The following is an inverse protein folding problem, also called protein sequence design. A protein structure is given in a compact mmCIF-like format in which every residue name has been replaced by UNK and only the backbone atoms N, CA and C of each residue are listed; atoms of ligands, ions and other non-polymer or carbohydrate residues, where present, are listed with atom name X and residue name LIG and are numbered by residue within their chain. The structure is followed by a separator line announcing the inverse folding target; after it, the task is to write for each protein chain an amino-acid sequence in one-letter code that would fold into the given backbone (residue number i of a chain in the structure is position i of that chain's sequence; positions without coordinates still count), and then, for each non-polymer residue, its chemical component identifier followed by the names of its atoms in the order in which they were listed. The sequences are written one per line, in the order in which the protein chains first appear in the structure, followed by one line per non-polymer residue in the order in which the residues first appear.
data_IF_214074210436
#
_entry.id   IF_214074210436
#
_cell.length_a   1.000
_cell.length_b   1.000
_cell.length_c   1.000
_cell.angle_alpha   90.00
_cell.angle_beta   90.00
_cell.angle_gamma   90.00
#
_symmetry.space_group_name_H-M   'P 1'
#
loop_
_entity.id
_entity.type
_entity.pdbx_description
1 polymer ?
#
# COMPACT_ATOMS: atom_id res chain seq x y z
N UNK A 1 22.46 22.03 -10.70
CA UNK A 1 22.05 21.02 -11.95
C UNK A 1 20.53 20.40 -11.12
N UNK A 2 19.58 20.60 -11.59
CA UNK A 2 18.31 20.29 -10.69
C UNK A 2 17.95 19.08 -11.49
N UNK A 3 17.38 18.38 -10.46
CA UNK A 3 17.10 16.84 -10.90
C UNK A 3 15.47 16.89 -11.31
N UNK A 4 15.13 16.15 -11.80
CA UNK A 4 13.73 16.16 -12.45
C UNK A 4 12.64 14.97 -12.59
N UNK A 5 11.83 14.08 -11.35
CA UNK A 5 11.31 13.03 -11.88
C UNK A 5 9.80 13.11 -12.04
N UNK A 6 9.43 11.95 -12.66
CA UNK A 6 7.82 12.44 -12.95
C UNK A 6 7.30 11.04 -12.00
N UNK A 7 6.26 11.27 -11.34
CA UNK A 7 5.55 10.24 -10.22
C UNK A 7 3.94 10.27 -10.69
N UNK A 8 3.84 8.78 -11.19
CA UNK A 8 2.22 8.50 -11.34
C UNK A 8 1.34 8.01 -10.49
N UNK A 9 -0.26 7.83 -10.41
CA UNK A 9 -0.55 7.44 -9.48
C UNK A 9 -1.51 5.85 -11.17
N UNK A 10 -0.79 4.89 -10.42
CA UNK A 10 -1.85 3.89 -11.68
C UNK A 10 -1.71 2.80 -10.60
N UNK A 11 -3.32 2.82 -10.50
CA UNK A 11 -3.64 1.69 -9.46
C UNK A 11 -4.31 0.41 -9.79
N UNK A 12 -4.37 0.13 -11.23
CA UNK A 12 -5.30 -1.12 -12.11
C UNK A 12 -4.48 -1.45 -13.23
N UNK A 13 -4.10 -2.59 -13.27
CA UNK A 13 -3.33 -2.67 -14.81
C UNK A 13 -3.97 -2.77 -15.96
N UNK A 14 -5.12 -2.12 -16.16
CA UNK A 14 -5.83 -1.68 -17.16
C UNK A 14 -5.82 -0.35 -17.64
N UNK A 15 -5.39 0.51 -16.79
CA UNK A 15 -4.48 1.85 -16.62
C UNK A 15 -3.17 1.54 -17.48
N UNK A 16 -2.34 0.59 -17.73
CA UNK A 16 -1.11 0.42 -18.58
C UNK A 16 -1.76 0.07 -19.28
N UNK A 17 -1.94 1.18 -20.50
CA UNK A 17 -2.11 1.25 -21.94
C UNK A 17 -0.65 0.79 -22.54
N UNK A 18 -0.92 0.85 -24.18
CA UNK A 18 -0.08 1.40 -25.28
C UNK A 18 0.60 2.59 -25.23
N UNK A 19 -0.64 3.85 -25.08
CA UNK A 19 -0.61 5.15 -24.88
C UNK A 19 0.57 5.58 -23.93
N UNK A 20 -0.05 4.55 -22.77
CA UNK A 20 0.78 5.25 -21.25
C UNK A 20 2.16 4.29 -21.47
N UNK A 21 2.19 3.52 -21.99
CA UNK A 21 4.01 3.22 -22.34
C UNK A 21 4.44 3.73 -23.25
N UNK A 22 4.48 4.24 -24.26
CA UNK A 22 4.61 5.46 -25.25
C UNK A 22 5.04 6.88 -24.59
N UNK A 23 3.91 6.98 -23.62
CA UNK A 23 4.76 8.29 -23.29
C UNK A 23 5.19 7.89 -21.91
N UNK A 24 5.74 7.45 -21.20
CA UNK A 24 6.69 6.65 -20.15
C UNK A 24 8.18 6.49 -20.95
N UNK A 25 7.96 5.75 -21.91
CA UNK A 25 9.35 5.74 -22.90
C UNK A 25 9.82 7.03 -23.44
N UNK A 26 8.85 7.66 -23.83
CA UNK A 26 9.21 9.09 -24.36
C UNK A 26 9.95 10.07 -23.26
N UNK A 27 9.75 10.08 -22.21
CA UNK A 27 10.05 10.40 -20.95
C UNK A 27 11.39 10.03 -20.26
N UNK A 28 11.40 8.81 -20.62
CA UNK A 28 12.73 8.02 -19.96
C UNK A 28 13.74 8.51 -20.90
N UNK A 29 13.60 8.24 -22.48
CA UNK A 29 14.72 9.12 -23.33
C UNK A 29 15.06 10.54 -23.15
N UNK A 30 14.11 11.32 -22.48
CA UNK A 30 14.67 12.85 -22.07
C UNK A 30 16.17 12.64 -20.78
N UNK A 31 15.71 11.19 -20.35
CA UNK A 31 16.79 10.76 -19.05
C UNK A 31 15.47 10.94 -17.49
N UNK A 32 14.75 11.49 -17.91
CA UNK A 32 14.19 11.55 -16.29
C UNK A 32 13.25 10.26 -15.98
N UNK A 33 13.41 10.03 -14.84
CA UNK A 33 13.01 8.90 -13.66
C UNK A 33 11.32 9.02 -13.88
N UNK A 34 10.78 7.88 -13.66
CA UNK A 34 9.44 7.55 -13.66
C UNK A 34 9.26 6.86 -12.47
N UNK A 35 8.11 7.18 -11.37
CA UNK A 35 7.63 6.21 -10.50
C UNK A 35 6.46 6.21 -10.24
N UNK A 36 6.07 5.46 -10.02
CA UNK A 36 4.43 5.16 -9.25
C UNK A 36 4.29 4.84 -8.03
N UNK A 37 3.00 5.53 -7.39
CA UNK A 37 2.46 5.70 -6.50
C UNK A 37 1.25 4.92 -6.31
N UNK A 38 0.75 3.71 -5.73
CA UNK A 38 -0.21 2.95 -5.45
C UNK A 38 -0.97 3.29 -4.37
N UNK A 39 -2.58 3.27 -4.60
CA UNK A 39 -3.14 3.81 -3.11
C UNK A 39 -3.62 2.20 -3.41
N UNK A 40 -3.67 1.59 -1.89
CA UNK A 40 -4.26 0.32 -2.05
C UNK A 40 -5.46 0.27 -1.37
N UNK A 41 -6.67 0.29 -2.26
CA UNK A 41 -7.81 -0.30 -2.35
C UNK A 41 -8.20 -1.32 -2.24
N UNK A 42 -9.60 -1.14 -1.80
CA UNK A 42 -10.88 -2.32 -2.02
C UNK A 42 -10.98 -2.96 -3.57
N UNK A 43 -10.27 -1.81 -4.18
CA UNK A 43 -10.28 -1.86 -5.50
C UNK A 43 -9.22 -2.90 -6.29
N UNK A 44 -8.21 -2.84 -5.98
CA UNK A 44 -6.51 -3.71 -6.55
C UNK A 44 -6.28 -4.13 -5.17
N UNK A 45 -6.94 -5.05 -4.18
CA UNK A 45 -6.72 -5.76 -3.04
C UNK A 45 -6.36 -7.06 -3.11
N UNK A 46 -7.14 -7.29 -4.20
CA UNK A 46 -7.49 -8.75 -4.47
C UNK A 46 -5.59 -9.33 -4.16
N UNK A 47 -5.22 -10.68 -4.01
CA UNK A 47 -4.44 -11.38 -4.05
C UNK A 47 -3.23 -10.92 -5.40
N UNK A 48 -2.02 -10.81 -4.83
CA UNK A 48 -1.17 -10.40 -5.72
C UNK A 48 -1.40 -9.59 -7.46
N UNK A 49 -2.89 -8.03 -7.06
CA UNK A 49 -3.16 -7.32 -8.17
C UNK A 49 -2.03 -6.71 -8.26
N UNK A 50 -1.44 -5.87 -6.72
CA UNK A 50 -0.89 -4.98 -6.89
C UNK A 50 0.67 -5.62 -6.98
N UNK A 51 0.86 -6.52 -7.19
CA UNK A 51 2.13 -7.30 -7.85
C UNK A 51 2.32 -7.66 -9.05
N UNK A 52 1.21 -7.36 -9.97
CA UNK A 52 1.07 -7.60 -11.31
C UNK A 52 1.14 -6.03 -11.95
N UNK A 53 0.41 -5.23 -10.89
CA UNK A 53 0.70 -3.55 -11.54
C UNK A 53 2.08 -3.15 -11.35
N UNK A 54 2.68 -3.23 -10.13
CA UNK A 54 3.72 -2.95 -10.42
C UNK A 54 5.03 -3.63 -11.48
N UNK A 55 4.43 -5.23 -11.44
CA UNK A 55 5.60 -5.79 -12.55
C UNK A 55 5.59 -5.25 -13.98
N UNK A 56 4.29 -5.14 -14.39
CA UNK A 56 3.63 -4.09 -15.47
C UNK A 56 4.47 -3.00 -15.90
N UNK A 57 4.49 -2.27 -14.77
CA UNK A 57 4.86 -0.98 -14.90
C UNK A 57 6.54 -1.06 -15.11
N UNK A 58 7.09 -2.02 -14.50
CA UNK A 58 8.47 -2.01 -14.48
C UNK A 58 8.67 -2.47 -15.61
N UNK A 59 8.37 -3.10 -16.61
CA UNK A 59 8.46 -3.52 -17.78
C UNK A 59 8.49 -2.67 -18.82
N UNK A 60 7.45 -1.51 -17.99
CA UNK A 60 7.12 -0.12 -19.00
C UNK A 60 8.13 0.88 -18.62
N UNK A 61 8.73 1.04 -17.49
CA UNK A 61 9.99 1.98 -17.52
C UNK A 61 9.80 2.60 -16.10
N UNK A 62 8.55 2.24 -15.31
CA UNK A 62 8.32 3.18 -14.51
C UNK A 62 8.96 1.91 -12.69
N UNK A 63 9.36 2.68 -12.05
CA UNK A 63 9.71 1.64 -10.90
C UNK A 63 8.49 2.24 -9.58
N UNK A 64 8.81 1.66 -8.85
CA UNK A 64 7.81 1.66 -7.94
C UNK A 64 8.16 2.48 -6.89
N UNK A 65 7.62 2.97 -6.49
CA UNK A 65 7.73 4.17 -4.98
C UNK A 65 7.03 3.50 -3.94
N UNK A 66 5.81 3.78 -3.41
CA UNK A 66 4.91 3.63 -2.53
C UNK A 66 4.03 3.36 -2.43
N UNK A 67 3.35 2.22 -1.80
CA UNK A 67 1.81 1.81 -1.53
C UNK A 67 1.48 2.46 -0.67
N UNK A 68 0.40 3.14 -0.45
CA UNK A 68 -0.33 3.66 0.74
C UNK A 68 -1.60 3.20 0.78
N UNK A 69 -1.84 3.47 2.15
CA UNK A 69 -2.93 2.88 2.40
C UNK A 69 -3.87 4.12 2.43
N UNK A 70 -5.47 3.80 1.96
CA UNK A 70 -6.42 4.62 1.55
C UNK A 70 -6.52 5.32 3.07
N UNK A 71 -7.00 6.72 3.16
CA UNK A 71 -7.02 7.53 4.59
C UNK A 71 -8.45 7.27 4.96
N UNK A 72 -8.16 7.91 6.05
CA UNK A 72 -9.11 7.61 7.45
C UNK A 72 -10.48 9.31 7.44
N UNK A 73 -10.60 9.11 5.70
CA UNK A 73 -12.07 10.46 6.05
C UNK A 73 -13.42 9.54 5.56
N UNK A 74 -14.59 9.94 6.07
CA UNK A 74 -15.64 9.07 6.04
C UNK A 74 -16.10 8.77 4.17
N UNK A 75 -15.67 10.00 3.54
CA UNK A 75 -15.72 9.48 2.25
C UNK A 75 -15.22 8.81 1.20
N UNK A 76 -13.68 7.65 2.14
CA UNK A 76 -13.00 7.35 1.61
C UNK A 76 -12.88 5.69 2.40
N UNK A 77 -14.21 5.57 2.74
CA UNK A 77 -14.51 4.26 4.05
C UNK A 77 -14.81 3.16 2.90
N UNK A 78 -15.16 3.11 1.99
CA UNK A 78 -15.63 2.05 0.96
C UNK A 78 -14.35 1.49 0.58
N UNK A 79 -13.06 2.16 0.27
CA UNK A 79 -11.87 2.18 -0.02
C UNK A 79 -11.26 1.62 0.53
N UNK A 80 -11.41 1.26 1.83
CA UNK A 80 -10.36 0.92 3.03
C UNK A 80 -10.35 -0.46 2.73
N UNK A 81 -8.92 -0.69 3.45
CA UNK A 81 -8.42 -2.27 3.62
C UNK A 81 -7.72 -2.02 4.64
N UNK A 82 -7.91 -3.32 5.91
CA UNK A 82 -7.11 -3.32 6.77
C UNK A 82 -5.75 -3.33 6.59
N UNK A 83 -5.26 -2.94 7.47
CA UNK A 83 -3.70 -2.69 7.42
C UNK A 83 -3.06 -4.10 7.44
N UNK A 84 -3.28 -5.06 8.37
CA UNK A 84 -3.58 -6.52 8.17
C UNK A 84 -2.96 -7.11 6.49
N UNK A 85 -3.71 -6.40 5.71
CA UNK A 85 -4.38 -7.16 3.84
C UNK A 85 -2.86 -5.97 3.97
N UNK A 86 -2.38 -4.98 3.56
CA UNK A 86 -1.21 -4.24 2.85
C UNK A 86 -0.44 -5.14 3.53
N UNK A 87 0.23 -5.58 4.42
CA UNK A 87 1.09 -6.57 5.38
C UNK A 87 1.35 -7.36 4.62
N UNK A 88 0.50 -8.33 4.86
CA UNK A 88 -0.03 -9.69 4.48
C UNK A 88 0.58 -9.48 2.95
N UNK A 89 0.29 -8.86 1.87
CA UNK A 89 -0.04 -8.74 0.30
C UNK A 89 1.92 -8.65 0.02
N UNK A 90 2.31 -7.50 0.93
CA UNK A 90 3.65 -7.39 0.81
C UNK A 90 4.55 -8.72 1.49
N UNK A 91 4.01 -9.62 2.26
CA UNK A 91 5.24 -10.31 2.20
C UNK A 91 4.75 -11.79 1.70
N UNK A 92 3.14 -11.84 1.06
CA UNK A 92 3.37 -12.83 0.36
C UNK A 92 3.75 -12.62 -1.31
N UNK A 93 3.71 -11.43 -1.52
CA UNK A 93 4.44 -11.38 -2.71
C UNK A 93 5.80 -11.32 -3.17
N UNK A 94 6.56 -11.00 -1.65
CA UNK A 94 8.11 -11.28 -1.79
C UNK A 94 8.57 -12.45 -2.12
N UNK A 95 7.80 -13.29 -2.33
CA UNK A 95 8.64 -14.69 -2.56
C UNK A 95 8.02 -14.85 -4.07
N UNK A 96 7.41 -14.00 -5.15
CA UNK A 96 6.69 -14.24 -6.48
C UNK A 96 8.06 -13.54 -7.42
N UNK A 97 8.53 -12.31 -6.62
CA UNK A 97 9.89 -11.48 -7.69
C UNK A 97 11.02 -11.14 -6.97
N UNK A 98 12.22 -10.74 -7.99
CA UNK A 98 12.95 -9.98 -7.61
C UNK A 98 12.80 -8.77 -6.65
N UNK A 99 13.83 -8.95 -5.80
CA UNK A 99 14.12 -7.44 -4.91
C UNK A 99 13.59 -6.19 -5.86
N UNK A 100 14.56 -6.03 -6.93
CA UNK A 100 14.63 -5.03 -7.56
C UNK A 100 12.85 -4.60 -8.47
N UNK A 101 11.75 -5.75 -8.11
CA UNK A 101 10.30 -5.55 -8.30
C UNK A 101 9.68 -5.11 -7.41
N UNK A 102 9.87 -5.26 -6.34
CA UNK A 102 9.50 -5.28 -4.62
C UNK A 102 10.03 -4.03 -3.81
N UNK A 103 10.77 -3.35 -4.69
CA UNK A 103 11.34 -2.13 -3.95
C UNK A 103 10.52 -1.15 -3.66
N UNK A 104 8.71 -1.03 -3.48
CA UNK A 104 7.86 0.06 -3.10
C UNK A 104 8.34 0.32 -1.24
N UNK A 105 7.58 1.14 -1.02
CA UNK A 105 7.13 1.37 0.98
C UNK A 105 5.90 0.95 0.84
N UNK A 106 5.51 -0.09 2.00
CA UNK A 106 3.82 0.57 2.15
C UNK A 106 4.08 1.47 3.55
N UNK A 107 3.17 2.28 3.19
CA UNK A 107 2.95 3.57 4.01
C UNK A 107 1.57 4.32 4.58
N UNK A 108 1.70 4.43 5.46
CA UNK A 108 0.49 5.36 6.19
C UNK A 108 0.81 6.73 6.12
N UNK A 109 -0.28 8.19 5.40
CA UNK A 109 0.51 9.05 5.15
C UNK A 109 -0.81 10.13 6.48
N UNK A 110 -0.02 10.35 7.42
CA UNK A 110 -1.48 10.66 8.55
C UNK A 110 -0.41 12.25 8.70
N UNK A 111 -2.47 12.59 9.17
CA UNK A 111 -2.10 14.34 9.82
C UNK A 111 -1.25 14.16 10.63
N UNK A 112 0.09 15.43 10.30
CA UNK A 112 0.96 16.10 11.23
C UNK A 112 2.10 14.93 11.63
N UNK A 113 2.27 13.65 11.27
CA UNK A 113 3.18 12.75 11.59
C UNK A 113 3.67 12.16 10.20
N UNK A 114 3.28 12.43 9.08
CA UNK A 114 3.77 12.46 8.14
C UNK A 114 3.60 10.60 7.88
N UNK A 115 4.91 10.20 6.39
CA UNK A 115 4.60 8.91 6.07
C UNK A 115 4.96 7.95 7.55
N UNK A 116 4.36 6.96 7.67
CA UNK A 116 5.04 5.76 8.83
C UNK A 116 4.96 4.61 7.73
N UNK A 117 5.89 4.03 8.20
CA UNK A 117 6.18 2.70 7.27
C UNK A 117 5.33 1.75 8.10
N UNK A 118 4.54 0.50 7.11
CA UNK A 118 3.85 -0.51 7.92
C UNK A 118 4.56 -1.57 8.20
N UNK A 119 5.62 -1.93 7.25
CA UNK A 119 6.48 -2.78 7.34
C UNK A 119 7.84 -2.95 8.17
N UNK A 120 8.06 -1.71 8.57
CA UNK A 120 9.33 -1.15 9.55
C UNK A 120 8.62 -1.38 11.23
N UNK A 121 9.36 -2.19 11.77
CA UNK A 121 9.15 -2.13 13.27
C UNK A 121 9.48 -0.47 13.67
N UNK A 122 9.15 0.04 15.18
CA UNK A 122 8.97 1.44 15.92
C UNK A 122 8.26 1.91 15.11
N UNK A 123 7.01 2.05 14.26
CA UNK A 123 6.92 2.81 13.33
C UNK A 123 5.25 3.07 13.96
N UNK A 124 4.81 2.08 14.86
CA UNK A 124 3.62 2.08 15.33
C UNK A 124 3.38 0.65 15.98
N UNK A 125 2.64 0.61 16.97
CA UNK A 125 2.48 -0.58 18.12
C UNK A 125 0.79 -0.70 17.87
N UNK A 126 0.14 -2.04 17.68
CA UNK A 126 -0.93 -2.27 18.01
C UNK A 126 -1.09 -2.58 19.54
N UNK A 127 -1.90 -1.58 19.78
CA UNK A 127 -2.81 -1.60 21.42
C UNK A 127 -3.95 -2.21 21.92
N UNK A 128 -4.81 -2.55 20.49
CA UNK A 128 -5.78 -3.45 20.61
C UNK A 128 -5.98 -4.49 20.26
N UNK A 129 -6.78 -5.30 20.13
CA UNK A 129 -7.63 -5.99 19.17
C UNK A 129 -9.02 -6.60 19.94
N UNK A 130 -9.98 -6.31 18.07
CA UNK A 130 -11.43 -6.30 18.62
C UNK A 130 -11.54 -7.80 18.03
N UNK A 131 -12.90 -8.63 18.45
CA UNK A 131 -13.34 -9.17 18.18
C UNK A 131 -13.57 -9.90 16.44
N UNK A 132 -14.13 -8.94 15.84
CA UNK A 132 -14.25 -8.94 14.14
C UNK A 132 -12.96 -8.41 13.42
N UNK A 133 -11.87 -9.25 14.16
CA UNK A 133 -10.70 -8.44 13.55
C UNK A 133 -9.80 -6.97 13.20
N UNK A 134 -10.68 -5.80 13.94
CA UNK A 134 -10.01 -5.09 13.70
C UNK A 134 -9.08 -4.36 14.71
N UNK A 135 -7.92 -3.81 14.24
CA UNK A 135 -6.77 -3.78 15.20
C UNK A 135 -6.79 -2.15 15.57
N UNK A 136 -6.19 -1.54 16.74
CA UNK A 136 -6.47 -0.77 17.06
C UNK A 136 -4.86 0.28 17.11
N UNK A 137 -4.42 1.01 16.48
CA UNK A 137 -3.05 1.37 16.38
C UNK A 137 -2.64 2.41 16.78
N UNK A 138 -1.22 2.59 17.32
CA UNK A 138 -0.81 3.57 18.17
C UNK A 138 0.48 4.08 17.19
N UNK A 139 0.61 5.23 16.11
CA UNK A 139 1.66 5.46 15.21
C UNK A 139 2.43 6.48 15.73
N UNK A 140 3.30 6.45 15.63
CA UNK A 140 4.66 7.41 16.64
C UNK A 140 5.98 7.66 15.56
N UNK A 141 6.23 8.55 15.77
CA UNK A 141 7.59 9.11 14.76
C UNK A 141 8.90 8.46 15.62
N UNK A 142 9.69 7.96 14.67
CA UNK A 142 10.80 6.92 15.07
C UNK A 142 10.99 8.25 16.20
N UNK A 143 11.22 9.39 15.91
CA UNK A 143 11.80 10.37 17.13
C UNK A 143 11.24 10.60 18.14
N UNK A 144 9.94 9.97 18.52
CA UNK A 144 9.44 9.76 19.75
C UNK A 144 9.87 10.36 21.14
N UNK A 145 11.19 9.35 21.00
CA UNK A 145 12.04 9.28 22.60
C UNK A 145 12.95 10.71 22.65
N UNK A 146 13.02 11.30 21.63
CA UNK A 146 14.23 12.28 21.47
C UNK A 146 13.61 13.79 21.08
N UNK A 147 12.29 13.39 20.45
CA UNK A 147 11.63 14.58 20.50
C UNK A 147 10.07 14.28 21.28
N UNK A 148 9.64 14.57 21.94
CA UNK A 148 8.22 14.30 22.49
C UNK A 148 7.29 14.28 21.47
N UNK A 149 6.72 14.26 20.87
CA UNK A 149 5.47 14.21 19.77
C UNK A 149 3.95 13.87 20.16
N UNK A 150 3.21 14.16 19.46
CA UNK A 150 1.69 13.55 19.56
C UNK A 150 1.88 12.37 18.79
N UNK A 151 1.08 11.36 19.27
CA UNK A 151 1.39 9.82 18.57
C UNK A 151 -0.46 10.26 18.17
N UNK A 152 -0.50 9.21 17.04
CA UNK A 152 -2.04 9.04 16.54
C UNK A 152 -2.75 7.69 16.67
N UNK A 153 -3.78 8.08 17.26
CA UNK A 153 -4.30 6.57 17.30
C UNK A 153 -5.45 6.33 16.16
N UNK A 154 -5.25 5.08 15.62
CA UNK A 154 -6.55 4.72 14.15
C UNK A 154 -7.06 3.69 14.80
N UNK A 155 -8.19 3.35 14.93
CA UNK A 155 -9.07 2.23 14.99
C UNK A 155 -9.67 1.54 13.06
N UNK A 156 -8.72 0.67 12.89
CA UNK A 156 -8.29 -0.04 11.81
C UNK A 156 -9.57 -0.38 11.01
N UNK A 157 -10.09 -0.81 9.70
CA UNK A 157 -11.57 -1.45 9.25
C UNK A 157 -11.09 -3.24 10.25
N UNK A 158 -12.62 -4.02 9.72
CA UNK A 158 -13.02 -4.88 10.49
C UNK A 158 -12.71 -5.79 9.06
N UNK A 159 -11.44 -6.48 9.95
CA UNK A 159 -10.67 -8.45 9.01
C UNK A 159 -12.21 -8.75 7.87
N UNK A 160 -13.34 -8.95 9.17
CA UNK A 160 -14.74 -9.87 8.92
C UNK A 160 -14.89 -9.12 7.48
N UNK A 161 -15.36 -7.75 7.86
CA UNK A 161 -16.12 -6.66 6.60
C UNK A 161 -15.51 -6.54 5.52
N UNK A 162 -13.87 -7.17 5.72
CA UNK A 162 -13.18 -6.69 4.57
C UNK A 162 -12.93 -8.49 3.65
N UNK A 163 -13.12 -9.64 4.23
CA UNK A 163 -13.04 -10.90 3.60
C UNK A 163 -14.66 -10.99 3.12
N UNK A 164 -15.47 -10.20 4.03
CA UNK A 164 -17.02 -9.86 3.12
C UNK A 164 -17.32 -9.43 2.02
N UNK A 165 -16.63 -8.40 1.47
CA UNK A 165 -16.58 -7.53 0.30
C UNK A 165 -15.57 -8.44 -0.55
N UNK A 166 -14.65 -9.21 0.05
CA UNK A 166 -13.89 -9.81 -1.57
C UNK A 166 -14.55 -11.28 -1.85
N UNK A 167 -15.69 -11.43 -0.94
CA UNK A 167 -16.45 -13.29 -1.02
C UNK A 167 -17.60 -12.15 -2.41
N UNK A 168 -17.97 -10.81 -1.99
CA UNK A 168 -19.09 -10.37 -2.74
C UNK A 168 -18.45 -9.87 -4.23
N UNK A 169 -17.17 -10.25 -4.24
CA UNK A 169 -16.28 -9.82 -5.82
C UNK A 169 -15.68 -11.56 -6.11
N UNK A 170 -16.26 -12.29 -5.93
CA UNK A 170 -16.02 -13.60 -5.88
C UNK A 170 -14.62 -14.07 -5.89
N UNK A 171 -14.13 -13.49 -4.65
CA UNK A 171 -12.41 -14.07 -4.10
C UNK A 171 -12.71 -14.91 -3.05
N UNK A 172 -12.47 -16.44 -2.75
CA UNK A 172 -12.20 -17.08 -1.26
C UNK A 172 -11.74 -16.30 -0.65
N UNK A 173 -12.60 -16.07 0.60
CA UNK A 173 -11.77 -15.85 1.66
C UNK A 173 -10.97 -16.63 2.78
N UNK A 174 -11.26 -18.37 2.72
CA UNK A 174 -9.81 -19.12 2.83
C UNK A 174 -8.42 -18.66 2.11
N UNK A 175 -8.60 -18.15 1.24
CA UNK A 175 -6.97 -17.89 0.50
C UNK A 175 -6.61 -16.49 1.00
N UNK A 176 -7.07 -16.09 2.23
CA UNK A 176 -7.24 -14.76 2.70
C UNK A 176 -6.93 -15.07 4.44
N UNK A 177 -7.09 -16.22 4.43
CA UNK A 177 -6.81 -17.09 5.79
C UNK A 177 -5.83 -16.24 6.94
N UNK A 178 -4.70 -16.06 6.28
CA UNK A 178 -3.48 -15.68 7.12
C UNK A 178 -3.26 -14.15 7.52
N UNK A 179 -4.59 -13.56 6.87
CA UNK A 179 -4.84 -11.78 7.23
C UNK A 179 -5.12 -11.40 9.04
N UNK A 180 -5.19 -12.65 9.64
CA UNK A 180 -5.40 -12.90 10.86
C UNK A 180 -3.96 -12.88 11.78
N UNK A 181 -3.24 -13.06 11.30
CA UNK A 181 -1.54 -12.89 11.66
C UNK A 181 -0.57 -11.97 11.75
N UNK A 182 -1.42 -10.94 10.71
CA UNK A 182 -0.45 -9.57 10.70
C UNK A 182 -0.75 -8.09 11.01
N UNK A 183 -0.07 -7.44 12.31
CA UNK A 183 0.16 -6.66 13.00
C UNK A 183 1.42 -6.10 13.31
#
# INVERSE_FOLDING_TARGET
RREVCVVTHVEHVYEITPEFVEAVQAIRRLGISVYNQLVFTTGNSRRFEAAAVRRLLRLAGVDPYYTFCAKGKDETREYRVPIARIQQEAKEEARLFPGMVRTDEAVFNLPRLGKNYLLRAQHHDVISFRPDGRRVYEFHPWEKKIRPGETFVFDDESIEVYLARLAERGEDPADYSSIWYYY
#
